data_IF_721097548835
#
_entry.id   IF_721097548835
#
_cell.length_a   1.000
_cell.length_b   1.000
_cell.length_c   1.000
_cell.angle_alpha   90.00
_cell.angle_beta   90.00
_cell.angle_gamma   90.00
#
_symmetry.space_group_name_H-M   'P 1'
#
loop_
_entity.id
_entity.type
_entity.pdbx_description
1 polymer ?
#
# COMPACT_ATOMS: atom_id res chain seq x y z
N UNK A 1 41.00 -21.04 -9.94
CA UNK A 1 40.95 -19.88 -9.50
C UNK A 1 41.08 -18.50 -10.69
N UNK A 2 39.69 -17.90 -10.70
CA UNK A 2 39.60 -17.33 -12.21
C UNK A 2 38.61 -15.84 -11.98
N UNK A 3 39.74 -15.29 -11.19
CA UNK A 3 39.07 -14.16 -11.26
C UNK A 3 39.21 -13.28 -12.68
N UNK A 4 38.30 -13.14 -13.19
CA UNK A 4 37.95 -12.28 -14.45
C UNK A 4 37.92 -10.69 -13.02
N UNK A 5 38.69 -9.95 -13.94
CA UNK A 5 38.70 -8.17 -13.11
C UNK A 5 37.46 -7.88 -14.06
N UNK A 6 36.53 -7.15 -12.92
CA UNK A 6 35.91 -6.71 -13.95
C UNK A 6 35.81 -5.14 -13.62
N UNK A 7 35.63 -4.28 -14.82
CA UNK A 7 36.13 -3.42 -14.99
C UNK A 7 35.85 -1.84 -14.15
N UNK A 8 36.71 -1.20 -13.19
CA UNK A 8 36.13 -0.56 -12.14
C UNK A 8 36.29 1.12 -13.26
N UNK A 9 35.36 1.59 -12.89
CA UNK A 9 35.26 3.23 -13.16
C UNK A 9 34.15 3.42 -14.21
N UNK A 10 33.09 4.36 -13.50
CA UNK A 10 32.99 5.89 -14.39
C UNK A 10 31.60 5.38 -14.56
N UNK A 11 30.66 5.75 -13.97
CA UNK A 11 29.30 6.73 -13.52
C UNK A 11 29.32 7.46 -15.31
N UNK A 12 28.86 6.88 -16.07
CA UNK A 12 28.02 7.52 -17.45
C UNK A 12 26.76 7.56 -17.50
N UNK A 13 25.84 8.78 -16.85
CA UNK A 13 24.30 8.65 -16.96
C UNK A 13 23.75 8.88 -18.45
N UNK A 14 23.58 7.11 -19.08
CA UNK A 14 22.81 6.84 -20.34
C UNK A 14 21.36 7.01 -19.54
N UNK A 15 20.30 7.57 -20.32
CA UNK A 15 19.33 7.88 -20.10
C UNK A 15 18.43 6.44 -19.65
N UNK A 16 18.25 5.83 -18.60
CA UNK A 16 17.30 4.51 -17.96
C UNK A 16 15.69 4.90 -18.00
N UNK A 17 15.47 4.20 -19.29
CA UNK A 17 13.86 3.49 -18.91
C UNK A 17 13.51 2.71 -18.22
N UNK A 18 13.07 2.92 -16.92
CA UNK A 18 12.57 2.22 -16.17
C UNK A 18 11.01 1.89 -15.87
N UNK A 19 11.04 0.51 -15.59
CA UNK A 19 9.40 0.45 -16.03
C UNK A 19 9.25 -0.83 -14.95
N UNK A 20 7.68 -0.17 -14.40
CA UNK A 20 7.23 -0.86 -12.66
C UNK A 20 6.21 -1.38 -13.03
N UNK A 21 5.80 -2.78 -12.34
CA UNK A 21 4.79 -3.86 -12.21
C UNK A 21 4.65 -4.08 -10.70
N UNK A 22 3.21 -4.49 -9.84
CA UNK A 22 3.12 -4.91 -8.97
C UNK A 22 1.81 -6.07 -8.52
N UNK A 23 2.22 -6.99 -7.95
CA UNK A 23 1.90 -8.14 -7.42
C UNK A 23 1.12 -7.96 -5.92
N UNK A 24 -0.11 -8.46 -5.54
CA UNK A 24 -0.96 -7.80 -4.01
C UNK A 24 -1.12 -9.26 -3.40
N UNK A 25 -0.99 -9.11 -1.94
CA UNK A 25 -1.91 -8.99 -0.93
C UNK A 25 -2.14 -7.88 0.22
N UNK A 26 -3.25 -7.39 0.34
CA UNK A 26 -3.80 -5.77 0.88
C UNK A 26 -3.79 -6.27 2.01
N UNK A 27 -2.84 -6.21 3.73
CA UNK A 27 -3.98 -5.33 4.73
C UNK A 27 -3.54 -3.74 4.66
N UNK A 28 -4.75 -3.14 5.09
CA UNK A 28 -5.32 -1.87 5.26
C UNK A 28 -4.08 -0.98 5.03
N UNK A 29 -3.61 -0.63 5.86
CA UNK A 29 -1.70 -0.23 5.74
C UNK A 29 -0.41 -0.78 4.79
N UNK A 30 -0.58 -1.91 4.65
CA UNK A 30 0.54 -2.85 3.48
C UNK A 30 0.16 -3.76 2.61
N UNK A 31 1.00 -3.35 1.50
CA UNK A 31 0.52 -4.31 0.24
C UNK A 31 1.85 -5.07 0.04
N UNK A 32 1.81 -5.93 0.04
CA UNK A 32 3.22 -7.05 -0.44
C UNK A 32 2.92 -8.11 -1.74
N UNK A 33 4.18 -7.41 -2.46
CA UNK A 33 4.50 -7.67 -3.73
C UNK A 33 5.26 -8.26 -4.74
N UNK A 34 5.58 -8.58 -6.18
CA UNK A 34 6.19 -8.27 -6.94
C UNK A 34 6.84 -6.97 -7.31
N UNK A 35 7.72 -5.91 -7.05
CA UNK A 35 8.09 -5.13 -8.13
C UNK A 35 8.97 -5.15 -8.73
N UNK A 36 8.71 -5.00 -10.32
CA UNK A 36 9.08 -5.41 -11.37
C UNK A 36 9.92 -4.27 -12.01
N UNK A 37 11.29 -4.33 -12.29
CA UNK A 37 11.86 -3.69 -12.45
C UNK A 37 12.78 -3.92 -13.71
N UNK A 38 12.57 -2.91 -14.73
CA UNK A 38 13.42 -3.36 -16.02
C UNK A 38 14.35 -2.14 -16.29
N UNK A 39 15.42 -2.19 -16.87
CA UNK A 39 16.22 -1.02 -17.46
C UNK A 39 17.17 -1.36 -18.70
N UNK A 40 17.84 -0.71 -19.31
CA UNK A 40 18.72 -1.01 -20.05
C UNK A 40 20.50 -0.37 -19.67
N UNK A 41 21.42 -1.16 -19.66
CA UNK A 41 22.33 -1.14 -19.31
C UNK A 41 23.83 -1.20 -20.45
N UNK A 42 24.10 -0.31 -21.12
CA UNK A 42 24.98 -0.41 -22.37
C UNK A 42 25.93 -1.44 -21.95
N UNK A 43 26.51 -1.28 -20.86
CA UNK A 43 27.79 -1.74 -20.22
C UNK A 43 27.83 -3.74 -19.84
N UNK A 44 26.35 -3.81 -19.92
CA UNK A 44 26.62 -5.22 -19.87
C UNK A 44 25.75 -5.83 -21.06
N UNK A 45 26.35 -5.34 -22.61
CA UNK A 45 25.81 -5.91 -23.29
C UNK A 45 27.16 -7.67 -23.84
N UNK A 46 26.98 -8.15 -24.14
CA UNK A 46 28.25 -9.32 -25.09
C UNK A 46 27.77 -10.04 -25.96
N UNK A 47 27.96 -10.51 -27.09
CA UNK A 47 27.91 -11.20 -28.36
C UNK A 47 27.52 -13.16 -27.60
N UNK A 48 26.79 -13.46 -27.39
CA UNK A 48 26.38 -14.63 -27.30
C UNK A 48 27.77 -15.93 -28.06
N UNK A 49 27.58 -15.72 -28.85
CA UNK A 49 29.11 -16.33 -29.74
C UNK A 49 30.04 -16.58 -29.33
N UNK A 50 30.22 -15.60 -28.21
CA UNK A 50 31.74 -15.30 -27.64
C UNK A 50 31.68 -16.25 -26.37
N UNK A 51 30.32 -16.69 -26.36
CA UNK A 51 29.96 -17.03 -24.41
C UNK A 51 29.48 -18.35 -24.34
N UNK A 52 29.64 -19.12 -26.24
CA UNK A 52 29.07 -20.43 -25.95
C UNK A 52 27.16 -20.54 -25.88
N UNK A 53 26.65 -19.35 -26.71
CA UNK A 53 25.45 -19.10 -26.74
C UNK A 53 24.45 -18.84 -25.40
N UNK A 54 24.99 -18.15 -24.24
CA UNK A 54 24.87 -17.57 -22.98
C UNK A 54 24.23 -16.39 -23.16
N UNK A 55 23.06 -16.30 -23.61
CA UNK A 55 21.65 -15.13 -23.50
C UNK A 55 21.36 -14.35 -22.22
N UNK A 56 21.56 -14.94 -21.19
CA UNK A 56 20.89 -14.72 -20.04
C UNK A 56 21.98 -14.69 -19.00
N UNK A 57 22.01 -13.76 -18.34
CA UNK A 57 23.19 -13.65 -16.95
C UNK A 57 22.02 -13.87 -15.38
N UNK A 58 22.53 -14.29 -14.52
CA UNK A 58 21.90 -14.41 -13.00
C UNK A 58 23.16 -13.64 -12.27
N UNK A 59 23.00 -12.13 -12.18
CA UNK A 59 23.79 -11.18 -11.06
C UNK A 59 23.12 -10.77 -9.69
N UNK A 60 23.58 -10.96 -8.67
CA UNK A 60 23.14 -10.48 -7.34
C UNK A 60 22.74 -8.84 -7.78
N UNK A 61 22.38 -8.39 -7.17
CA UNK A 61 21.16 -7.28 -7.27
C UNK A 61 22.76 -5.82 -6.71
N UNK A 62 23.45 -6.30 -6.17
CA UNK A 62 24.33 -5.77 -5.31
C UNK A 62 25.66 -5.84 -5.88
N UNK A 63 25.98 -5.99 -7.31
CA UNK A 63 27.28 -6.09 -8.09
C UNK A 63 26.75 -4.95 -8.93
N UNK A 64 25.61 -4.92 -9.42
CA UNK A 64 25.22 -3.84 -10.29
C UNK A 64 24.21 -2.61 -9.78
N UNK A 65 24.33 -1.80 -10.88
CA UNK A 65 23.60 -0.10 -10.10
C UNK A 65 21.88 -0.30 -10.50
N UNK A 66 21.43 -0.57 -9.31
CA UNK A 66 20.08 -0.22 -9.27
C UNK A 66 19.19 1.58 -8.96
N UNK A 67 18.20 1.40 -9.68
CA UNK A 67 17.90 2.61 -9.16
C UNK A 67 17.04 2.66 -8.29
N UNK A 68 17.06 4.06 -7.18
CA UNK A 68 17.01 4.36 -6.38
C UNK A 68 15.09 4.92 -5.75
N UNK A 69 14.61 3.93 -6.68
CA UNK A 69 12.91 3.92 -6.46
C UNK A 69 12.45 3.40 -5.40
N UNK A 70 11.75 4.61 -4.47
CA UNK A 70 11.72 4.82 -3.60
C UNK A 70 9.75 4.87 -3.32
N UNK A 71 8.97 4.29 -2.36
CA UNK A 71 7.59 5.11 -2.25
C UNK A 71 7.98 6.61 -1.23
N UNK A 72 7.34 7.21 -2.01
CA UNK A 72 7.37 8.84 -1.46
C UNK A 72 6.16 8.69 0.13
N UNK A 73 5.43 8.55 -0.13
CA UNK A 73 4.64 8.13 1.03
C UNK A 73 4.35 7.22 2.29
N UNK A 74 6.21 6.52 2.31
CA UNK A 74 6.13 5.20 3.28
C UNK A 74 5.63 5.95 4.71
N UNK A 75 5.20 4.94 4.95
CA UNK A 75 5.21 4.64 6.43
C UNK A 75 6.13 4.15 7.46
N UNK A 76 7.01 3.75 6.59
CA UNK A 76 8.00 2.63 7.42
C UNK A 76 9.22 3.35 6.66
N UNK A 77 10.53 2.99 7.74
CA UNK A 77 11.87 3.46 6.80
C UNK A 77 11.80 3.06 4.94
N UNK A 78 12.24 4.10 4.50
CA UNK A 78 12.81 4.13 2.98
C UNK A 78 13.85 3.06 2.59
N UNK A 79 14.61 2.69 2.95
CA UNK A 79 15.51 1.70 3.17
C UNK A 79 15.25 -0.02 3.08
N UNK A 80 14.28 0.01 3.73
CA UNK A 80 13.47 -1.36 4.01
C UNK A 80 12.41 -1.86 3.28
N UNK A 81 12.36 -2.32 2.27
CA UNK A 81 11.04 -3.02 0.98
C UNK A 81 11.69 -3.90 0.54
N UNK A 82 12.80 -3.97 -0.61
CA UNK A 82 13.46 -5.05 -1.08
C UNK A 82 14.12 -6.26 -0.61
N UNK A 83 13.59 -7.88 -1.19
CA UNK A 83 14.47 -8.59 -1.01
C UNK A 83 15.58 -8.72 -1.62
N UNK A 84 16.58 -8.82 -1.25
CA UNK A 84 17.87 -8.80 -2.62
C UNK A 84 17.88 -10.41 -2.77
N UNK A 85 17.43 -9.99 -3.75
CA UNK A 85 17.59 -11.19 -5.28
C UNK A 85 18.57 -11.05 -6.05
N UNK A 86 18.28 -12.14 -7.37
CA UNK A 86 19.61 -11.92 -8.60
C UNK A 86 18.83 -11.29 -9.37
N UNK A 87 19.17 -10.05 -10.27
CA UNK A 87 18.82 -9.54 -11.45
C UNK A 87 18.85 -10.45 -12.42
N UNK A 88 18.37 -10.53 -13.65
CA UNK A 88 18.15 -11.33 -14.97
C UNK A 88 19.10 -10.41 -15.60
N UNK A 89 20.11 -10.63 -16.37
CA UNK A 89 20.66 -9.70 -17.58
C UNK A 89 20.98 -10.24 -18.86
N UNK A 90 20.16 -9.80 -19.78
CA UNK A 90 20.42 -10.28 -21.37
C UNK A 90 21.23 -9.92 -21.61
N UNK A 91 21.89 -10.24 -23.04
CA UNK A 91 23.02 -10.10 -23.77
C UNK A 91 23.07 -8.73 -24.39
N UNK A 92 21.28 -8.57 -24.46
CA UNK A 92 21.25 -7.27 -25.22
C UNK A 92 21.45 -5.61 -24.00
N UNK A 93 21.68 -6.05 -22.70
CA UNK A 93 22.03 -5.50 -21.84
C UNK A 93 20.75 -5.30 -21.46
N UNK A 94 19.90 -5.63 -21.35
CA UNK A 94 18.68 -5.30 -20.83
C UNK A 94 18.54 -6.49 -19.37
N UNK A 95 18.24 -5.48 -17.85
CA UNK A 95 18.30 -5.88 -16.92
C UNK A 95 16.95 -5.66 -16.47
N UNK A 96 16.39 -7.33 -16.03
CA UNK A 96 14.92 -7.27 -15.64
C UNK A 96 15.47 -7.92 -13.88
N UNK A 97 14.67 -7.16 -13.31
CA UNK A 97 14.76 -7.34 -11.09
C UNK A 97 13.47 -6.70 -11.00
N UNK A 98 12.68 -8.77 -10.38
CA UNK A 98 11.37 -8.41 -10.11
C UNK A 98 11.72 -8.94 -8.43
N UNK A 99 11.94 -7.88 -7.22
CA UNK A 99 12.34 -8.22 -6.13
C UNK A 99 10.77 -8.22 -5.40
N UNK A 100 10.52 -9.50 -4.41
CA UNK A 100 9.44 -9.43 -3.58
C UNK A 100 9.76 -8.38 -2.57
N UNK A 101 8.79 -7.27 -2.56
CA UNK A 101 8.60 -6.02 -1.71
C UNK A 101 7.27 -5.92 -0.66
N UNK A 102 7.39 -5.69 0.71
CA UNK A 102 6.64 -4.99 1.45
C UNK A 102 6.62 -3.40 1.19
N UNK A 103 5.75 -2.73 1.16
CA UNK A 103 5.16 -1.67 1.46
C UNK A 103 4.41 -1.14 2.70
N UNK A 104 4.49 0.11 2.86
CA UNK A 104 3.59 0.73 3.95
C UNK A 104 3.60 2.09 3.82
N UNK A 105 2.16 2.29 3.12
CA UNK A 105 2.17 4.06 3.22
C UNK A 105 1.25 4.68 3.74
N UNK A 106 1.31 5.93 4.55
CA UNK A 106 0.34 6.47 4.69
C UNK A 106 -0.74 6.81 3.91
N UNK A 107 -1.95 6.64 4.17
CA UNK A 107 -3.27 6.44 3.35
C UNK A 107 -4.22 7.38 4.11
N UNK A 108 -5.04 8.78 3.91
CA UNK A 108 -6.00 9.21 4.60
C UNK A 108 -7.60 8.35 4.36
N UNK A 109 -7.66 7.97 5.70
CA UNK A 109 -8.74 7.25 5.20
C UNK A 109 -10.25 8.01 5.87
N UNK A 110 -11.08 7.95 5.38
CA UNK A 110 -12.68 9.08 5.87
C UNK A 110 -13.90 7.70 6.07
N UNK A 111 -13.79 7.95 7.55
CA UNK A 111 -15.21 6.65 8.09
C UNK A 111 -16.08 7.69 7.90
N UNK A 112 -16.53 8.41 7.74
CA UNK A 112 -17.56 9.10 7.46
C UNK A 112 -18.74 7.81 7.66
N UNK A 113 -18.83 7.01 6.08
CA UNK A 113 -19.87 6.30 6.45
C UNK A 113 -19.64 4.91 6.74
N UNK A 114 -18.45 4.47 7.76
CA UNK A 114 -18.65 3.58 8.07
C UNK A 114 -19.64 2.57 9.28
N UNK A 115 -19.82 0.85 8.37
CA UNK A 115 -18.66 0.15 7.95
C UNK A 115 -19.04 0.30 6.14
N UNK A 116 -20.00 1.25 5.87
CA UNK A 116 -20.10 1.25 4.30
C UNK A 116 -19.74 2.15 3.86
N UNK A 117 -17.76 2.22 3.60
CA UNK A 117 -17.08 2.90 3.36
C UNK A 117 -16.19 2.37 2.13
N UNK A 118 -15.60 3.39 1.06
CA UNK A 118 -14.97 2.82 -0.13
C UNK A 118 -13.67 3.83 0.39
N UNK A 119 -12.88 3.32 0.45
CA UNK A 119 -11.32 4.02 0.46
C UNK A 119 -10.53 4.24 -1.04
N UNK A 120 -9.88 5.03 -0.82
CA UNK A 120 -8.82 5.73 -2.24
C UNK A 120 -7.54 5.41 -1.29
N UNK A 121 -6.30 4.85 -1.80
CA UNK A 121 -5.28 5.02 -1.32
C UNK A 121 -4.31 5.16 -2.49
N UNK A 122 -3.38 6.28 -2.35
CA UNK A 122 -2.38 6.43 -3.85
C UNK A 122 -0.94 5.42 -2.89
N UNK A 123 -0.32 4.80 -4.02
CA UNK A 123 1.42 4.58 -3.66
C UNK A 123 2.38 5.37 -4.84
N UNK A 124 2.77 6.41 -4.39
CA UNK A 124 3.97 7.21 -5.04
C UNK A 124 5.01 6.87 -5.03
N UNK A 125 5.57 5.85 -6.36
CA UNK A 125 7.09 5.46 -6.42
C UNK A 125 7.21 6.71 -7.05
N UNK A 126 8.79 6.98 -6.94
CA UNK A 126 9.43 7.57 -7.78
C UNK A 126 11.32 7.87 -7.60
N UNK A 127 12.22 8.43 -8.24
CA UNK A 127 13.56 8.28 -8.00
C UNK A 127 13.44 9.23 -7.01
N UNK A 128 14.40 9.08 -5.87
CA UNK A 128 14.97 10.11 -4.64
C UNK A 128 15.80 10.68 -4.84
N UNK A 129 16.73 10.47 -5.70
CA UNK A 129 18.25 11.35 -6.23
C UNK A 129 18.33 11.69 -7.67
N UNK A 130 17.70 11.30 -8.38
CA UNK A 130 17.76 11.39 -9.69
C UNK A 130 16.46 12.27 -9.74
N UNK A 131 16.96 12.92 -11.00
CA UNK A 131 15.53 14.12 -11.65
C UNK A 131 15.83 13.17 -13.32
N UNK A 132 14.26 13.77 -13.65
CA UNK A 132 13.91 12.67 -15.01
C UNK A 132 14.21 12.98 -15.64
N UNK A 133 15.66 13.96 -16.28
CA UNK A 133 16.67 14.07 -17.28
C UNK A 133 17.64 12.36 -17.05
N UNK A 134 17.83 12.25 -15.53
CA UNK A 134 18.64 11.34 -15.39
C UNK A 134 17.91 9.86 -15.57
N UNK A 135 17.10 9.91 -14.83
CA UNK A 135 16.15 8.43 -14.61
C UNK A 135 14.84 8.61 -15.26
N UNK A 136 14.46 8.31 -15.71
CA UNK A 136 12.99 8.25 -16.30
C UNK A 136 12.00 7.16 -16.19
N UNK A 137 11.16 7.45 -14.94
CA UNK A 137 10.60 6.66 -14.94
C UNK A 137 9.04 6.63 -15.29
N UNK A 138 8.44 4.78 -15.66
CA UNK A 138 7.42 4.66 -17.00
C UNK A 138 6.88 3.53 -16.30
N UNK A 139 5.82 3.43 -16.49
CA UNK A 139 4.90 2.77 -16.28
C UNK A 139 5.03 1.36 -17.60
N UNK A 140 5.13 -0.17 -17.10
CA UNK A 140 5.13 -0.89 -17.73
C UNK A 140 3.90 -1.34 -18.53
N UNK A 141 2.83 -1.64 -17.84
CA UNK A 141 1.73 -1.55 -18.55
C UNK A 141 0.54 -0.36 -17.87
N UNK A 142 -0.65 -0.55 -18.70
CA UNK A 142 -1.59 0.63 -18.10
C UNK A 142 -2.41 0.15 -16.70
N UNK A 143 -2.15 -1.20 -16.52
CA UNK A 143 -3.04 -2.07 -15.83
C UNK A 143 -1.47 -2.67 -14.59
N UNK A 144 -2.51 -2.83 -13.59
CA UNK A 144 -1.88 -3.69 -12.97
C UNK A 144 -1.51 -5.63 -12.95
N UNK A 145 -0.88 -6.19 -12.81
CA UNK A 145 -1.29 -7.56 -12.38
C UNK A 145 -1.65 -8.30 -11.42
N UNK A 146 -3.12 -8.39 -11.45
CA UNK A 146 -3.71 -8.86 -10.43
C UNK A 146 -4.13 -10.67 -10.66
N UNK A 147 -3.26 -11.39 -11.23
CA UNK A 147 -3.25 -12.69 -11.66
C UNK A 147 -3.13 -13.59 -10.34
N UNK A 148 -2.31 -13.34 -9.92
CA UNK A 148 -1.54 -14.24 -8.23
C UNK A 148 -2.28 -12.93 -7.47
N UNK A 149 -3.03 -11.94 -7.01
CA UNK A 149 -4.00 -11.57 -6.11
C UNK A 149 -4.61 -12.61 -5.51
N UNK A 150 -4.12 -12.19 -3.97
CA UNK A 150 -4.84 -12.93 -2.82
C UNK A 150 -6.26 -11.91 -2.30
N UNK A 151 -7.35 -12.83 -2.24
CA UNK A 151 -8.35 -12.37 -1.41
C UNK A 151 -8.42 -11.43 0.00
N UNK A 152 -8.61 -10.44 0.42
CA UNK A 152 -9.00 -10.06 1.55
C UNK A 152 -9.83 -10.50 2.20
N UNK A 153 -10.19 -11.12 3.26
CA UNK A 153 -11.12 -11.07 4.35
C UNK A 153 -11.72 -9.95 4.79
N UNK A 154 -11.73 -9.03 4.59
CA UNK A 154 -11.66 -7.50 5.04
C UNK A 154 -12.36 -6.40 4.05
N UNK A 155 -11.32 -6.77 2.55
CA UNK A 155 -11.61 -5.73 2.26
C UNK A 155 -11.83 -6.43 0.75
N UNK A 156 -12.60 -5.38 -0.11
CA UNK A 156 -13.06 -6.14 -1.62
C UNK A 156 -11.92 -5.08 -2.27
N UNK A 157 -11.18 -5.36 -3.36
CA UNK A 157 -10.35 -4.60 -4.40
C UNK A 157 -11.57 -4.38 -5.67
N UNK A 158 -11.79 -2.99 -5.80
CA UNK A 158 -13.28 -2.55 -6.72
C UNK A 158 -12.11 -2.22 -7.99
N UNK A 159 -10.62 -1.29 -7.81
CA UNK A 159 -9.89 -1.04 -9.09
C UNK A 159 -8.82 -0.78 -8.52
N UNK A 160 -7.90 -0.95 -9.23
CA UNK A 160 -6.27 -0.12 -9.53
C UNK A 160 -5.76 0.87 -10.19
N UNK A 161 -5.60 1.98 -10.52
CA UNK A 161 -5.54 2.96 -11.39
C UNK A 161 -4.13 3.38 -11.56
N UNK A 162 -3.56 3.44 -12.63
CA UNK A 162 -2.25 3.55 -12.84
C UNK A 162 -1.61 5.09 -13.53
N UNK A 163 -1.26 5.78 -12.73
CA UNK A 163 -0.93 7.52 -13.73
C UNK A 163 0.48 7.66 -13.09
N UNK A 164 0.88 7.99 -14.31
CA UNK A 164 2.49 8.45 -14.74
C UNK A 164 2.47 9.71 -14.80
N UNK A 165 3.13 10.88 -13.30
CA UNK A 165 2.77 12.22 -13.13
C UNK A 165 4.44 12.63 -13.16
N UNK A 166 4.36 14.13 -13.45
CA UNK A 166 5.63 14.42 -13.71
C UNK A 166 5.26 15.87 -12.44
N UNK A 167 6.26 16.27 -11.88
CA UNK A 167 6.50 17.27 -10.62
C UNK A 167 7.39 17.99 -10.30
N UNK A 168 7.16 19.21 -10.20
CA UNK A 168 8.47 20.65 -10.35
C UNK A 168 8.07 20.50 -9.26
N UNK A 169 9.38 20.60 -8.48
CA UNK A 169 9.47 20.61 -6.34
C UNK A 169 9.98 21.87 -6.13
N UNK A 170 9.34 22.53 -5.35
CA UNK A 170 10.04 24.01 -5.09
C UNK A 170 11.72 24.63 -4.75
N UNK A 171 12.41 23.05 -4.88
CA UNK A 171 14.25 23.52 -4.63
C UNK A 171 14.17 23.24 -5.68
N UNK A 172 13.69 22.95 -7.10
CA UNK A 172 14.41 22.67 -8.09
C UNK A 172 14.06 22.74 -9.64
N UNK A 173 14.20 23.10 -10.29
CA UNK A 173 13.93 23.39 -11.22
C UNK A 173 13.31 22.19 -12.12
N UNK A 174 14.04 21.49 -12.38
CA UNK A 174 14.05 19.79 -13.18
C UNK A 174 12.71 19.30 -12.64
N UNK A 175 12.37 18.39 -13.98
CA UNK A 175 11.53 17.64 -13.31
C UNK A 175 11.43 16.29 -12.64
N UNK A 176 10.58 15.84 -11.56
CA UNK A 176 10.93 14.45 -11.19
C UNK A 176 9.54 14.08 -11.32
N UNK A 177 9.68 12.63 -11.66
CA UNK A 177 8.73 11.81 -12.69
C UNK A 177 8.27 10.74 -11.51
N UNK A 178 6.92 10.70 -11.28
CA UNK A 178 6.82 9.34 -10.15
C UNK A 178 5.49 8.58 -11.04
N UNK A 179 5.19 7.61 -11.01
CA UNK A 179 4.53 6.48 -11.01
C UNK A 179 3.20 6.15 -9.71
N UNK A 180 2.11 6.62 -9.46
CA UNK A 180 1.28 6.82 -8.57
C UNK A 180 0.54 5.00 -9.00
N UNK A 181 0.05 4.89 -7.98
CA UNK A 181 -0.66 3.55 -8.04
C UNK A 181 -2.05 3.82 -6.95
N UNK A 182 -3.18 4.30 -7.79
CA UNK A 182 -4.38 4.32 -6.97
C UNK A 182 -4.83 2.99 -6.66
N UNK A 183 -5.21 2.76 -5.69
CA UNK A 183 -6.07 1.58 -4.99
C UNK A 183 -6.93 2.08 -4.45
N UNK A 184 -8.48 1.23 -5.21
CA UNK A 184 -10.08 1.50 -4.62
C UNK A 184 -10.42 0.11 -4.15
N UNK A 185 -10.54 0.04 -2.78
CA UNK A 185 -11.10 -0.79 -1.90
C UNK A 185 -12.44 -0.68 -0.87
N UNK A 186 -12.89 -1.55 -0.96
CA UNK A 186 -14.12 -1.18 -0.22
C UNK A 186 -14.68 -2.59 0.96
N UNK A 187 -15.15 -1.71 2.17
CA UNK A 187 -14.79 -2.75 3.46
C UNK A 187 -16.21 -4.02 3.07
N UNK A 188 -15.99 -5.04 3.50
CA UNK A 188 -16.90 -6.18 3.93
C UNK A 188 -17.40 -6.00 5.42
N UNK A 189 -18.74 -5.23 5.11
CA UNK A 189 -19.73 -4.94 6.11
C UNK A 189 -20.37 -5.87 6.90
N UNK A 190 -20.43 -7.36 6.62
CA UNK A 190 -21.19 -8.43 7.15
C UNK A 190 -20.71 -8.30 9.04
N UNK A 191 -19.25 -8.71 9.05
CA UNK A 191 -18.85 -8.46 10.52
C UNK A 191 -19.10 -7.20 11.31
N UNK A 192 -19.04 -6.18 10.52
CA UNK A 192 -20.00 -4.71 11.66
C UNK A 192 -20.61 -4.63 11.85
N UNK A 193 -21.57 -5.21 10.97
CA UNK A 193 -23.16 -5.53 11.07
C UNK A 193 -23.49 -6.44 12.62
N UNK A 194 -23.20 -7.65 12.50
CA UNK A 194 -23.50 -8.41 13.74
C UNK A 194 -22.37 -8.10 15.03
N UNK A 195 -21.51 -7.48 14.91
CA UNK A 195 -20.68 -7.16 16.26
C UNK A 195 -21.02 -5.55 16.94
N UNK A 196 -21.18 -4.70 15.79
CA UNK A 196 -21.30 -3.47 16.20
C UNK A 196 -22.49 -2.76 16.33
N UNK A 197 -23.60 -3.02 14.53
CA UNK A 197 -24.39 -2.56 14.33
C UNK A 197 -25.43 -3.31 15.28
N UNK A 198 -25.57 -5.00 15.35
CA UNK A 198 -26.53 -5.12 16.24
C UNK A 198 -26.80 -4.95 18.08
N UNK A 199 -25.27 -4.93 18.60
CA UNK A 199 -25.48 -4.77 19.86
C UNK A 199 -25.73 -3.43 20.21
N UNK A 200 -25.61 -2.46 19.70
CA UNK A 200 -26.02 -1.32 20.04
C UNK A 200 -27.62 -1.41 19.97
N UNK A 201 -28.19 -1.65 19.27
CA UNK A 201 -29.54 -1.87 18.82
C UNK A 201 -30.53 -2.17 19.76
N UNK A 202 -29.70 -3.66 20.32
CA UNK A 202 -30.09 -4.27 21.13
C UNK A 202 -29.91 -3.20 23.01
N UNK A 203 -29.05 -2.45 22.52
CA UNK A 203 -28.90 -1.72 24.17
C UNK A 203 -29.71 -0.46 23.85
N UNK A 204 -29.96 0.08 22.47
CA UNK A 204 -31.20 0.93 22.49
C UNK A 204 -32.51 0.28 22.82
N UNK A 205 -32.56 -0.48 22.75
CA UNK A 205 -34.35 -1.47 22.87
C UNK A 205 -33.98 -1.87 24.62
N UNK A 206 -32.85 -2.39 24.85
CA UNK A 206 -33.01 -2.36 26.40
C UNK A 206 -33.43 -0.66 27.30
N UNK A 207 -33.03 0.38 26.96
CA UNK A 207 -32.75 1.52 27.26
C UNK A 207 -34.24 1.59 27.26
N UNK A 208 -34.95 1.52 26.29
CA UNK A 208 -36.18 1.97 26.12
C UNK A 208 -37.36 1.20 26.83
N UNK A 209 -36.89 -0.42 27.01
CA UNK A 209 -38.12 -1.18 28.02
C UNK A 209 -37.98 -0.69 29.59
N UNK A 210 -36.40 -0.42 29.96
CA UNK A 210 -36.53 0.60 31.13
C UNK A 210 -37.78 1.28 31.56
N UNK A 211 -38.24 2.18 30.36
CA UNK A 211 -39.37 2.69 31.22
C UNK A 211 -40.71 1.96 31.15
N UNK A 212 -41.03 1.02 30.25
CA UNK A 212 -42.42 -0.10 30.41
C UNK A 212 -42.13 -0.91 31.80
N UNK A 213 -40.93 -0.89 32.14
CA UNK A 213 -40.73 -1.38 33.72
C UNK A 213 -41.40 -0.75 35.10
N UNK A 214 -42.37 -1.77 35.61
CA UNK A 214 -43.23 -0.82 36.79
C UNK A 214 -42.13 -0.45 38.07
N UNK A 215 -42.47 0.73 38.50
CA UNK A 215 -41.36 0.93 39.55
C UNK A 215 -41.53 0.54 40.67
N UNK A 216 -42.45 -0.85 41.15
CA UNK A 216 -42.95 -1.29 41.81
C UNK A 216 -42.09 -2.73 41.83
N UNK A 217 -41.41 -3.12 41.00
CA UNK A 217 -40.51 -4.18 41.01
C UNK A 217 -39.20 -4.21 41.96
N UNK A 218 -38.71 -2.58 42.14
CA UNK A 218 -37.60 -2.19 42.32
C UNK A 218 -35.95 -2.49 41.62
N UNK A 219 -35.96 -3.16 40.67
CA UNK A 219 -35.38 -2.99 39.28
C UNK A 219 -34.73 -2.80 38.02
N UNK A 220 -35.69 -1.42 37.97
CA UNK A 220 -35.86 -0.36 37.02
C UNK A 220 -34.46 0.47 37.27
N UNK A 221 -33.79 0.61 38.59
CA UNK A 221 -32.74 1.58 38.96
C UNK A 221 -31.28 0.66 38.35
N UNK A 222 -31.40 -0.67 38.96
CA UNK A 222 -30.24 -1.81 38.49
C UNK A 222 -30.30 -2.29 36.63
N UNK A 223 -31.27 -2.30 35.91
CA UNK A 223 -31.24 -2.16 34.81
C UNK A 223 -30.44 -0.95 33.70
N UNK A 224 -30.98 0.22 34.58
CA UNK A 224 -30.58 1.43 33.65
C UNK A 224 -28.64 1.55 34.01
N UNK A 225 -28.15 1.29 35.36
CA UNK A 225 -26.61 1.20 35.73
C UNK A 225 -26.24 -0.07 34.62
N UNK A 226 -26.80 -1.04 34.70
CA UNK A 226 -26.58 -2.04 33.59
C UNK A 226 -26.30 -1.92 32.07
N UNK A 227 -27.75 -1.02 32.23
CA UNK A 227 -27.06 -0.38 30.49
C UNK A 227 -26.10 0.79 30.03
N UNK A 228 -26.55 0.97 31.35
CA UNK A 228 -25.14 3.00 31.01
C UNK A 228 -23.59 1.90 30.71
N UNK A 229 -22.99 0.96 31.86
CA UNK A 229 -21.74 0.12 32.00
C UNK A 229 -21.51 -0.16 30.57
N UNK A 230 -22.78 -1.10 30.32
CA UNK A 230 -22.46 -2.12 28.77
C UNK A 230 -22.39 -1.27 27.55
N UNK A 231 -22.57 -0.02 28.08
CA UNK A 231 -23.24 1.18 26.52
C UNK A 231 -21.24 1.66 26.81
N UNK A 232 -20.74 2.00 27.95
CA UNK A 232 -19.40 3.08 28.25
C UNK A 232 -18.31 1.45 27.43
N UNK A 233 -18.58 0.14 27.95
CA UNK A 233 -17.83 -1.03 27.77
C UNK A 233 -17.77 -0.77 26.05
N UNK A 234 -18.91 -1.02 25.66
CA UNK A 234 -19.18 -0.94 24.14
C UNK A 234 -18.13 -0.08 23.53
N UNK A 235 -19.05 1.59 24.02
CA UNK A 235 -18.09 2.38 23.02
C UNK A 235 -16.64 2.67 23.31
N UNK A 236 -15.71 2.04 24.48
CA UNK A 236 -14.62 2.26 24.49
C UNK A 236 -13.70 0.92 23.04
N UNK A 237 -14.85 -0.73 23.35
CA UNK A 237 -13.85 -1.39 22.27
C UNK A 237 -13.88 -0.39 21.30
N UNK A 238 -15.33 -0.14 20.47
CA UNK A 238 -15.42 0.75 19.84
C UNK A 238 -14.11 1.49 19.04
N UNK A 239 -14.02 2.13 20.50
CA UNK A 239 -13.13 3.52 20.14
C UNK A 239 -11.70 2.84 20.09
N UNK A 240 -11.51 1.51 20.65
CA UNK A 240 -10.15 0.84 20.36
C UNK A 240 -9.82 0.15 19.30
N UNK A 241 -11.17 0.15 18.18
CA UNK A 241 -11.00 -0.71 17.49
C UNK A 241 -10.60 0.47 15.70
N UNK A 242 -11.66 1.99 16.16
CA UNK A 242 -11.22 2.37 15.31
C UNK A 242 -9.65 3.44 15.46
N UNK A 243 -9.55 3.80 14.12
CA UNK A 243 -8.02 4.44 13.81
C UNK A 243 -8.42 5.83 14.97
N UNK A 244 -7.51 6.51 15.48
CA UNK A 244 -7.36 7.42 16.43
C UNK A 244 -7.23 8.69 15.48
N UNK A 245 -8.87 9.47 14.88
CA UNK A 245 -8.27 10.52 13.97
C UNK A 245 -9.36 11.17 14.03
N UNK A 246 -9.09 12.66 14.00
CA UNK A 246 -10.30 13.82 14.55
C UNK A 246 -10.78 14.41 13.03
N UNK A 247 -10.67 14.24 12.22
CA UNK A 247 -10.93 14.35 10.99
C UNK A 247 -12.25 14.59 10.65
N UNK A 248 -12.38 13.04 10.80
CA UNK A 248 -13.70 12.41 10.33
C UNK A 248 -14.28 11.49 11.63
N UNK A 249 -15.71 11.94 11.95
CA UNK A 249 -16.21 11.63 13.01
C UNK A 249 -17.75 10.00 12.74
N UNK A 250 -17.30 8.87 12.81
CA UNK A 250 -17.68 8.13 11.68
C UNK A 250 -19.81 8.83 12.56
N UNK A 251 -20.63 8.62 11.22
CA UNK A 251 -22.27 8.58 11.83
C UNK A 251 -22.62 8.30 13.40
N UNK A 252 -22.14 7.01 13.51
CA UNK A 252 -22.39 6.19 14.40
C UNK A 252 -22.37 6.51 15.87
N UNK A 253 -21.05 7.21 15.93
CA UNK A 253 -20.82 8.15 16.90
C UNK A 253 -21.29 9.44 17.14
N UNK A 254 -22.03 10.09 15.81
CA UNK A 254 -22.37 11.53 16.22
C UNK A 254 -23.86 11.27 17.01
N UNK A 255 -23.52 11.74 18.22
CA UNK A 255 -25.07 11.69 19.53
C UNK A 255 -25.81 12.08 18.46
N UNK A 256 -27.17 12.28 19.01
CA UNK A 256 -28.47 12.92 18.32
C UNK A 256 -27.86 14.81 18.57
N UNK A 257 -27.39 15.16 17.36
CA UNK A 257 -27.61 16.64 18.00
C UNK A 257 -29.25 17.04 17.87
N UNK A 258 -29.45 17.43 19.24
CA UNK A 258 -30.52 18.17 19.81
C UNK A 258 -30.41 19.53 19.31
#
# INVERSE_FOLDING_TARGET
NGNVPLPETIAGLSRKHFRTAFVETAAWNSCTGMSNREWDDERLTWDPKDYNGLEILRIPCEKLWLPDIVLYNSADDFTTGYMKSKAMVHYSGNVFWPPPAKFRSSCKIDITYFPFDDQVCELKFGSWTYDGFQVDVTNRSATVDLENYVFSGEWELIDVLVRRTEVYYACCDEPYPDVRFTIIIRRKTLYYLFNIIFPCLWLTILSLLGFWLPPDSGEKITLGITVLLAFSVFMLLIAESMPATSEFVPLIGKGPEV
#
